data_IF_871054148193
#
_entry.id   IF_871054148193
#
_cell.length_a   1.000
_cell.length_b   1.000
_cell.length_c   1.000
_cell.angle_alpha   90.00
_cell.angle_beta   90.00
_cell.angle_gamma   90.00
#
_symmetry.space_group_name_H-M   'P 1'
#
loop_
_entity.id
_entity.type
_entity.pdbx_description
1 polymer ?
#
# COMPACT_ATOMS: atom_id res chain seq x y z
N UNK A 1 16.18 -2.77 25.16
CA UNK A 1 14.62 -3.17 24.50
C UNK A 1 14.45 -2.10 23.13
N UNK A 2 14.30 -0.57 23.65
CA UNK A 2 13.94 0.66 22.62
C UNK A 2 14.44 -0.02 20.92
N UNK A 3 16.01 -0.44 21.00
CA UNK A 3 16.15 -0.33 19.75
C UNK A 3 15.46 -1.56 18.87
N UNK A 4 14.78 -2.37 18.92
CA UNK A 4 14.09 -3.80 18.17
C UNK A 4 12.54 -2.74 17.73
N UNK A 5 11.64 -2.44 18.74
CA UNK A 5 10.52 -1.13 17.87
C UNK A 5 11.12 -0.12 17.08
N UNK A 6 12.33 0.08 17.61
CA UNK A 6 12.75 1.02 16.09
C UNK A 6 13.04 0.62 14.89
N UNK A 7 13.71 -0.29 14.57
CA UNK A 7 14.01 -1.10 13.28
C UNK A 7 12.78 -2.17 13.09
N UNK A 8 11.83 -1.98 13.89
CA UNK A 8 10.42 -2.75 13.55
C UNK A 8 9.55 -1.43 12.36
N UNK A 9 9.41 -0.74 13.28
CA UNK A 9 9.15 0.81 12.35
C UNK A 9 9.79 1.26 10.85
N UNK A 10 11.30 1.51 11.22
CA UNK A 10 11.73 1.45 9.79
C UNK A 10 11.45 0.60 9.13
N UNK A 11 11.45 -0.89 9.47
CA UNK A 11 11.15 -2.45 8.62
C UNK A 11 10.04 -1.76 7.89
N UNK A 12 8.70 -1.46 8.55
CA UNK A 12 7.82 -1.73 8.36
C UNK A 12 7.34 -0.08 7.38
N UNK A 13 7.76 0.38 6.83
CA UNK A 13 7.82 1.63 5.75
C UNK A 13 8.15 1.22 4.45
N UNK A 14 9.14 -0.05 4.63
CA UNK A 14 9.83 -0.30 3.36
C UNK A 14 9.26 -1.95 2.98
N UNK A 15 8.10 -2.83 3.87
CA UNK A 15 7.79 -3.82 3.78
C UNK A 15 6.44 -3.96 2.70
N UNK A 16 6.30 -4.98 1.97
CA UNK A 16 4.72 -5.11 1.37
C UNK A 16 3.44 -4.88 2.49
N UNK A 17 3.01 -3.89 1.74
CA UNK A 17 2.07 -3.16 2.59
C UNK A 17 0.67 -4.30 2.94
N UNK A 18 0.99 -4.85 1.87
CA UNK A 18 -1.07 -5.86 2.15
C UNK A 18 -0.79 -7.65 2.47
N UNK A 19 -1.04 -7.16 3.33
CA UNK A 19 -1.93 -8.31 4.55
C UNK A 19 -1.38 -9.70 4.50
N UNK A 20 -0.06 -10.04 3.88
CA UNK A 20 0.46 -11.21 3.75
C UNK A 20 2.01 -11.21 3.80
N UNK A 21 2.45 -9.86 4.62
CA UNK A 21 4.23 -10.03 4.91
C UNK A 21 4.18 -11.16 6.05
N UNK A 22 4.50 -11.99 5.92
CA UNK A 22 5.21 -12.46 7.42
C UNK A 22 6.57 -12.29 7.51
N UNK A 23 7.19 -11.13 8.34
CA UNK A 23 8.55 -10.76 8.81
C UNK A 23 9.15 -12.42 9.58
N UNK A 24 10.44 -13.10 9.02
CA UNK A 24 11.15 -13.92 9.87
C UNK A 24 12.31 -13.18 10.58
N UNK A 25 12.70 -12.07 10.08
CA UNK A 25 13.84 -11.41 10.82
C UNK A 25 13.76 -9.89 10.69
N UNK A 26 14.56 -9.38 11.72
CA UNK A 26 14.87 -8.42 11.43
C UNK A 26 16.34 -8.18 11.86
N UNK A 27 17.14 -7.48 11.81
CA UNK A 27 18.89 -7.61 12.28
C UNK A 27 19.44 -6.28 11.81
N UNK A 28 20.22 -5.55 12.76
CA UNK A 28 20.83 -4.76 12.24
C UNK A 28 22.16 -5.30 12.15
N UNK A 29 23.51 -4.66 11.35
CA UNK A 29 24.27 -5.02 10.69
C UNK A 29 25.59 -3.85 10.34
N UNK A 30 26.44 -3.95 9.84
CA UNK A 30 27.30 -3.15 9.61
C UNK A 30 28.17 -3.57 8.35
N UNK A 31 28.35 -3.10 7.07
CA UNK A 31 29.11 -3.22 6.00
C UNK A 31 29.90 -2.74 5.78
N UNK A 32 31.40 -3.51 5.92
CA UNK A 32 32.80 -2.75 5.68
C UNK A 32 32.75 -2.30 4.45
N UNK A 33 33.23 -0.82 4.36
CA UNK A 33 33.35 -0.39 3.66
C UNK A 33 34.72 -0.64 3.18
N UNK A 34 34.97 -0.80 1.53
CA UNK A 34 36.06 -0.89 0.30
C UNK A 34 37.26 -0.01 0.48
N UNK A 35 37.02 1.12 0.92
CA UNK A 35 37.81 2.45 1.03
C UNK A 35 38.09 2.46 2.53
N UNK A 36 39.53 2.08 2.57
CA UNK A 36 40.15 2.62 4.23
C UNK A 36 40.01 3.91 4.72
N UNK A 37 39.20 4.78 4.75
CA UNK A 37 38.73 5.97 5.25
C UNK A 37 37.47 6.62 5.67
N UNK A 38 36.36 5.63 5.19
CA UNK A 38 35.01 5.38 4.90
C UNK A 38 34.54 4.69 6.63
N UNK A 39 33.46 4.68 7.13
CA UNK A 39 33.07 4.64 8.67
C UNK A 39 32.00 3.39 7.64
N UNK A 40 31.76 2.59 8.91
CA UNK A 40 31.56 1.13 8.48
C UNK A 40 29.62 1.87 8.16
N UNK A 41 29.16 1.43 6.75
CA UNK A 41 28.13 1.47 6.22
C UNK A 41 26.71 0.68 7.50
N UNK A 42 26.01 1.45 7.99
CA UNK A 42 25.10 1.18 9.29
C UNK A 42 23.57 0.19 8.09
N UNK A 43 23.37 -0.87 8.25
CA UNK A 43 22.05 -2.00 7.69
C UNK A 43 21.17 -2.58 8.18
N UNK A 44 20.34 -2.62 7.90
CA UNK A 44 18.98 -3.53 8.55
C UNK A 44 19.07 -4.53 7.57
N UNK A 45 18.79 -5.86 8.22
CA UNK A 45 18.68 -6.58 6.85
C UNK A 45 17.51 -6.96 7.36
N UNK A 46 16.03 -7.71 6.81
CA UNK A 46 15.06 -7.95 6.55
C UNK A 46 14.70 -9.52 6.36
N UNK A 47 14.49 -10.43 6.68
CA UNK A 47 13.74 -11.43 6.25
C UNK A 47 11.94 -11.40 6.35
N UNK A 48 11.62 -11.71 5.32
CA UNK A 48 10.00 -11.90 5.40
C UNK A 48 9.03 -12.76 3.80
N UNK A 49 8.23 -12.80 4.36
CA UNK A 49 7.67 -14.23 3.67
C UNK A 49 6.56 -13.29 2.71
N UNK A 50 6.08 -13.24 1.20
CA UNK A 50 5.32 -12.16 1.01
C UNK A 50 4.69 -13.06 -0.07
N UNK A 51 3.56 -13.23 -0.79
CA UNK A 51 2.52 -14.00 -1.26
C UNK A 51 3.63 -15.52 -1.66
N UNK A 52 3.68 -16.18 -0.73
CA UNK A 52 4.28 -17.13 -0.05
C UNK A 52 6.07 -17.45 -1.35
N UNK A 53 6.72 -16.40 -0.72
CA UNK A 53 7.93 -16.74 -1.37
C UNK A 53 8.38 -15.83 -0.26
N UNK A 54 10.07 -16.44 -0.15
CA UNK A 54 10.87 -15.80 0.95
C UNK A 54 11.49 -14.57 0.09
N UNK A 55 12.10 -13.29 0.70
CA UNK A 55 12.18 -12.10 0.70
C UNK A 55 13.57 -12.10 1.97
N UNK A 56 15.07 -11.25 1.77
CA UNK A 56 15.68 -10.56 2.07
C UNK A 56 16.14 -9.30 1.44
N UNK A 57 15.73 -8.35 2.45
CA UNK A 57 15.96 -6.94 1.94
C UNK A 57 17.10 -6.36 3.16
N UNK A 58 18.02 -5.75 2.40
CA UNK A 58 19.10 -5.01 3.26
C UNK A 58 18.42 -3.45 2.84
N UNK A 59 18.46 -2.49 3.90
CA UNK A 59 18.44 -1.39 4.04
C UNK A 59 19.49 -0.37 4.52
N UNK A 60 20.22 0.43 3.74
CA UNK A 60 21.53 0.98 3.75
C UNK A 60 20.83 2.85 4.43
N UNK A 61 21.51 2.91 5.67
CA UNK A 61 21.39 4.55 5.85
C UNK A 61 22.43 5.42 5.42
N UNK A 62 21.92 6.36 4.64
CA UNK A 62 22.45 7.78 3.98
C UNK A 62 21.75 9.05 4.45
N UNK A 63 22.92 9.07 5.72
CA UNK A 63 22.17 10.84 6.61
C UNK A 63 21.11 10.79 6.75
N UNK A 64 20.38 10.21 7.59
CA UNK A 64 19.26 9.80 8.74
C UNK A 64 18.58 9.14 7.69
N UNK A 65 18.30 9.02 6.62
CA UNK A 65 17.82 8.68 5.23
C UNK A 65 17.73 7.27 5.13
N UNK A 66 16.90 5.74 5.46
CA UNK A 66 16.91 4.32 5.17
C UNK A 66 16.40 4.62 3.67
N UNK A 67 17.03 3.49 3.29
CA UNK A 67 16.85 2.97 1.72
C UNK A 67 17.12 1.60 1.09
N UNK A 68 16.50 1.44 0.15
CA UNK A 68 16.80 -0.17 -0.66
C UNK A 68 17.98 -0.20 -0.90
N UNK A 69 18.82 -1.15 -0.42
CA UNK A 69 19.99 -0.99 -0.63
C UNK A 69 20.08 -2.75 -1.89
N UNK A 70 19.18 -3.16 -1.21
CA UNK A 70 19.45 -4.38 -1.72
C UNK A 70 18.43 -5.21 -1.70
N UNK A 71 17.64 -6.22 -2.35
CA UNK A 71 16.09 -7.07 -2.47
C UNK A 71 16.40 -8.53 -3.14
N UNK A 72 16.41 -9.51 -2.32
CA UNK A 72 17.12 -10.92 -2.72
C UNK A 72 15.52 -11.74 -2.62
N UNK A 73 15.13 -12.42 -3.33
CA UNK A 73 14.06 -13.44 -3.31
C UNK A 73 14.82 -14.85 -3.33
N UNK A 74 14.82 -15.69 -2.26
CA UNK A 74 15.59 -16.94 -2.26
C UNK A 74 14.56 -17.80 -3.17
N UNK A 75 15.07 -17.78 -4.62
CA UNK A 75 14.92 -18.56 -5.25
C UNK A 75 16.30 -19.90 -5.12
N UNK A 76 16.20 -20.93 -5.34
CA UNK A 76 17.74 -22.16 -4.95
C UNK A 76 18.95 -21.58 -5.88
N UNK A 77 19.96 -20.88 -5.16
CA UNK A 77 20.89 -21.39 -5.25
C UNK A 77 20.93 -22.88 -4.43
N UNK A 78 21.15 -24.36 -5.30
CA UNK A 78 22.02 -25.25 -5.34
C UNK A 78 21.51 -26.14 -6.12
N UNK A 79 22.19 -26.80 -7.14
CA UNK A 79 22.37 -28.02 -8.06
C UNK A 79 21.46 -28.86 -8.83
N UNK A 80 22.55 -29.19 -9.96
CA UNK A 80 21.67 -29.56 -11.12
C UNK A 80 21.69 -31.36 -10.60
N UNK A 81 20.96 -31.75 -10.66
CA UNK A 81 21.08 -32.97 -11.68
C UNK A 81 19.51 -33.85 -12.09
N UNK A 82 19.52 -33.89 -13.27
CA UNK A 82 18.50 -34.97 -13.94
C UNK A 82 17.04 -34.38 -14.59
N UNK A 83 16.89 -33.65 -14.94
CA UNK A 83 15.17 -33.81 -15.62
C UNK A 83 14.84 -33.27 -17.16
N UNK A 84 16.20 -33.54 -18.04
CA UNK A 84 16.25 -33.31 -19.65
C UNK A 84 15.30 -33.86 -20.65
N UNK A 85 13.99 -34.55 -19.76
CA UNK A 85 12.94 -34.94 -21.12
C UNK A 85 11.93 -34.61 -20.80
N UNK A 86 11.27 -33.90 -19.30
CA UNK A 86 10.04 -32.86 -19.22
C UNK A 86 10.06 -31.57 -19.75
N UNK A 87 11.47 -31.08 -19.08
CA UNK A 87 11.35 -29.14 -19.54
C UNK A 87 11.10 -28.39 -20.89
N UNK A 88 11.44 -29.90 -22.43
CA UNK A 88 11.27 -29.41 -23.29
C UNK A 88 10.08 -28.88 -24.17
N UNK A 89 9.13 -29.73 -23.57
CA UNK A 89 7.61 -29.65 -23.63
C UNK A 89 6.72 -28.24 -23.07
N UNK A 90 7.51 -28.26 -21.49
CA UNK A 90 7.04 -26.88 -20.57
C UNK A 90 7.32 -25.56 -21.45
N UNK A 91 8.83 -25.53 -21.55
CA UNK A 91 9.27 -24.11 -21.53
C UNK A 91 8.75 -23.90 -22.89
N UNK A 92 8.37 -25.05 -24.19
CA UNK A 92 7.88 -24.09 -25.21
C UNK A 92 6.37 -23.80 -24.99
N UNK A 93 5.96 -24.26 -23.91
CA UNK A 93 4.27 -23.20 -24.13
C UNK A 93 4.20 -22.01 -22.92
N UNK A 94 5.24 -22.10 -21.94
CA UNK A 94 5.83 -20.60 -21.13
C UNK A 94 6.21 -19.95 -22.32
N UNK A 95 7.31 -20.27 -23.17
CA UNK A 95 7.52 -19.28 -24.37
C UNK A 95 7.23 -18.28 -24.82
N UNK A 96 6.24 -19.34 -25.50
CA UNK A 96 4.91 -18.96 -26.27
C UNK A 96 3.76 -18.35 -26.11
N UNK A 97 3.48 -18.37 -24.40
CA UNK A 97 2.67 -17.49 -24.15
C UNK A 97 3.22 -16.16 -23.56
N UNK A 98 4.86 -16.18 -23.24
CA UNK A 98 5.16 -15.02 -23.04
C UNK A 98 5.18 -14.11 -24.06
N UNK A 99 5.39 -15.04 -25.59
CA UNK A 99 5.85 -14.19 -26.53
C UNK A 99 4.40 -13.88 -26.87
N UNK A 100 3.38 -14.28 -27.08
CA UNK A 100 2.15 -13.84 -27.16
C UNK A 100 1.73 -12.47 -26.17
N UNK A 101 2.04 -12.60 -25.20
CA UNK A 101 1.96 -11.69 -23.75
C UNK A 101 2.78 -10.38 -24.28
N UNK A 102 4.45 -10.59 -24.68
CA UNK A 102 4.95 -9.62 -24.94
C UNK A 102 4.49 -9.03 -26.18
N UNK A 103 3.54 -9.76 -27.47
CA UNK A 103 3.28 -8.57 -28.29
C UNK A 103 1.62 -8.24 -28.26
N UNK A 104 1.34 -8.77 -27.40
CA UNK A 104 -0.22 -8.19 -26.30
C UNK A 104 0.19 -6.89 -25.80
N UNK A 105 0.97 -6.97 -25.20
CA UNK A 105 1.32 -5.21 -24.54
C UNK A 105 1.96 -4.11 -24.99
N UNK A 106 2.28 -4.25 -26.43
CA UNK A 106 2.97 -3.27 -27.29
C UNK A 106 3.62 -2.96 -26.41
N UNK A 107 5.03 -3.48 -26.44
CA UNK A 107 6.55 -2.67 -26.01
C UNK A 107 6.39 -1.74 -24.10
N UNK A 108 4.87 -2.31 -23.90
CA UNK A 108 4.83 -2.08 -22.24
C UNK A 108 5.68 -3.08 -21.45
N UNK A 109 5.72 -3.14 -20.18
CA UNK A 109 6.29 -3.94 -18.98
C UNK A 109 5.13 -4.09 -18.27
N UNK A 110 5.11 -5.80 -18.11
CA UNK A 110 4.11 -6.60 -16.87
C UNK A 110 4.47 -5.81 -15.72
N UNK A 111 3.80 -5.31 -14.58
CA UNK A 111 3.97 -4.89 -13.64
C UNK A 111 3.50 -5.33 -12.65
N UNK A 112 2.59 -6.16 -12.77
CA UNK A 112 2.02 -7.20 -11.48
C UNK A 112 0.98 -8.00 -12.59
N UNK A 113 0.97 -9.41 -12.06
CA UNK A 113 -0.25 -10.52 -12.27
C UNK A 113 -1.03 -11.13 -11.35
N UNK A 114 -2.59 -11.47 -11.95
CA UNK A 114 -3.68 -12.22 -11.09
C UNK A 114 -3.81 -13.08 -11.99
N UNK A 115 -4.15 -13.99 -11.87
CA UNK A 115 -5.47 -15.16 -12.63
C UNK A 115 -6.75 -15.27 -11.75
N UNK A 116 -8.04 -15.37 -12.65
CA UNK A 116 -9.27 -15.62 -11.43
C UNK A 116 -10.29 -15.05 -12.75
N UNK A 117 -11.66 -16.18 -12.26
CA UNK A 117 -12.85 -15.22 -12.87
C UNK A 117 -13.68 -14.30 -12.27
N UNK A 118 -12.96 -13.39 -13.50
CA UNK A 118 -14.17 -11.85 -12.95
C UNK A 118 -15.44 -11.55 -13.76
N UNK A 119 -15.47 -12.07 -14.74
CA UNK A 119 -16.37 -12.48 -15.60
C UNK A 119 -17.68 -12.78 -15.17
N UNK A 120 -17.88 -14.10 -14.02
CA UNK A 120 -18.80 -14.89 -13.85
C UNK A 120 -18.98 -16.07 -14.43
N UNK A 121 -18.24 -16.57 -15.28
CA UNK A 121 -18.45 -17.25 -16.49
C UNK A 121 -17.74 -18.62 -16.17
N UNK A 122 -17.20 -19.25 -14.75
CA UNK A 122 -16.29 -19.79 -14.27
C UNK A 122 -14.97 -20.11 -15.33
N UNK A 123 -14.49 -19.48 -16.12
CA UNK A 123 -13.30 -19.78 -17.01
C UNK A 123 -12.62 -18.61 -16.32
N UNK A 124 -11.10 -18.86 -16.50
CA UNK A 124 -9.94 -17.88 -15.86
C UNK A 124 -9.56 -17.25 -16.69
N UNK A 125 -9.80 -15.74 -16.27
CA UNK A 125 -8.88 -14.31 -16.81
C UNK A 125 -7.60 -14.64 -16.37
N UNK A 126 -6.96 -13.58 -17.60
CA UNK A 126 -5.47 -13.14 -17.20
C UNK A 126 -5.62 -11.64 -17.08
N UNK A 127 -5.25 -11.10 -15.46
CA UNK A 127 -5.27 -9.60 -15.33
C UNK A 127 -3.83 -9.19 -15.18
N UNK A 128 -3.61 -8.36 -15.64
CA UNK A 128 -2.61 -7.42 -16.22
C UNK A 128 -2.16 -5.71 -15.17
N UNK A 129 -1.31 -5.50 -14.71
CA UNK A 129 -0.71 -4.03 -14.75
C UNK A 129 0.21 -3.99 -15.75
N UNK A 130 -0.11 -3.07 -16.44
CA UNK A 130 1.34 -2.98 -17.43
C UNK A 130 1.94 -1.11 -17.66
N UNK A 131 2.75 -0.64 -17.51
CA UNK A 131 3.44 0.65 -17.33
C UNK A 131 4.06 0.63 -18.55
N UNK A 132 4.88 1.73 -18.76
CA UNK A 132 5.10 2.08 -19.90
C UNK A 132 6.80 2.40 -19.68
N UNK A 133 7.46 2.45 -17.89
CA UNK A 133 8.70 2.29 -17.88
C UNK A 133 8.58 0.29 -16.93
N UNK A 134 9.95 0.19 -17.49
CA UNK A 134 10.25 -0.69 -16.56
C UNK A 134 10.17 -1.19 -15.55
N UNK A 135 9.35 -1.68 -14.28
CA UNK A 135 9.34 -1.99 -13.10
C UNK A 135 10.71 -1.54 -12.67
N UNK A 136 11.54 -1.03 -12.17
CA UNK A 136 13.24 -1.14 -11.49
C UNK A 136 13.13 -1.23 -10.07
N UNK A 137 13.88 -0.94 -9.28
CA UNK A 137 14.20 -1.20 -8.17
C UNK A 137 13.11 -0.58 -7.32
N UNK A 138 13.38 1.03 -7.69
CA UNK A 138 12.42 1.81 -7.35
C UNK A 138 10.96 1.40 -7.06
N UNK A 139 10.09 0.75 -7.87
CA UNK A 139 8.52 0.47 -7.81
C UNK A 139 8.02 1.68 -8.66
N UNK A 140 8.48 2.36 -9.48
CA UNK A 140 7.90 3.25 -9.67
C UNK A 140 7.29 3.01 -11.27
N UNK A 141 6.37 3.65 -11.27
CA UNK A 141 5.31 3.26 -12.72
C UNK A 141 4.79 4.35 -13.62
N UNK A 142 4.66 4.37 -14.65
CA UNK A 142 4.16 5.44 -15.15
C UNK A 142 3.21 5.41 -16.21
N UNK A 143 1.97 6.07 -16.36
CA UNK A 143 0.62 5.60 -17.37
C UNK A 143 0.41 4.44 -17.37
N UNK A 144 -0.05 3.66 -15.82
CA UNK A 144 -0.38 2.34 -15.56
C UNK A 144 -1.11 2.03 -16.57
N UNK A 145 -1.66 1.01 -16.75
CA UNK A 145 -2.96 0.82 -17.65
C UNK A 145 -3.06 -0.76 -17.40
N UNK A 146 -4.60 -1.10 -16.89
CA UNK A 146 -5.53 -1.85 -16.51
C UNK A 146 -5.15 -3.11 -17.80
N UNK A 147 -5.02 -4.23 -18.08
CA UNK A 147 -5.05 -5.30 -18.95
C UNK A 147 -6.01 -6.52 -18.66
N UNK A 148 -6.88 -7.27 -19.33
CA UNK A 148 -7.91 -7.73 -19.26
C UNK A 148 -7.99 -9.25 -20.78
N UNK A 149 -7.31 -10.06 -19.76
CA UNK A 149 -7.51 -11.26 -21.43
C UNK A 149 -8.71 -12.37 -21.00
N UNK A 150 -9.82 -12.07 -21.59
CA UNK A 150 -10.80 -12.84 -21.02
C UNK A 150 -10.81 -14.33 -21.30
N UNK A 151 -10.92 -15.60 -20.83
CA UNK A 151 -10.72 -16.56 -20.79
C UNK A 151 -11.18 -17.83 -21.63
N UNK A 152 -12.39 -17.17 -22.01
CA UNK A 152 -13.56 -17.86 -22.84
C UNK A 152 -13.55 -17.24 -24.37
N UNK A 153 -13.30 -15.84 -24.60
CA UNK A 153 -13.84 -15.42 -25.50
C UNK A 153 -12.40 -14.85 -26.32
N UNK A 154 -11.21 -15.26 -25.82
CA UNK A 154 -9.42 -14.69 -26.26
C UNK A 154 -9.81 -13.43 -26.03
N UNK A 155 -10.80 -12.34 -25.70
CA UNK A 155 -10.75 -11.42 -26.19
C UNK A 155 -9.68 -10.51 -25.28
N UNK A 156 -9.09 -9.23 -25.83
CA UNK A 156 -8.56 -8.26 -24.77
C UNK A 156 -8.69 -6.75 -24.90
N UNK A 157 -9.26 -6.60 -23.44
CA UNK A 157 -9.75 -5.06 -23.11
C UNK A 157 -8.43 -4.49 -22.16
N UNK A 158 -8.11 -3.45 -22.60
CA UNK A 158 -7.14 -2.02 -22.05
C UNK A 158 -7.84 -1.03 -21.67
N UNK A 159 -7.95 -0.78 -20.48
CA UNK A 159 -8.23 0.42 -19.06
C UNK A 159 -6.79 1.37 -18.39
N UNK A 160 -7.47 1.98 -18.98
CA UNK A 160 -6.93 3.82 -18.51
C UNK A 160 -7.15 3.70 -16.95
N UNK A 161 -6.03 3.66 -16.14
CA UNK A 161 -6.53 4.86 -14.28
C UNK A 161 -6.68 5.89 -14.64
N UNK A 162 -7.39 6.97 -13.30
CA UNK A 162 -7.28 8.10 -13.40
C UNK A 162 -6.20 8.70 -13.28
N UNK A 163 -5.68 8.33 -12.17
CA UNK A 163 -4.54 8.59 -11.85
C UNK A 163 -3.33 7.14 -11.83
N UNK A 164 -2.84 7.17 -12.69
CA UNK A 164 -1.96 5.76 -13.10
C UNK A 164 -0.29 6.23 -12.75
N UNK A 165 0.05 6.69 -12.49
CA UNK A 165 1.55 7.33 -11.91
C UNK A 165 1.68 7.23 -10.67
N UNK A 166 2.72 6.31 -10.48
CA UNK A 166 3.07 6.20 -8.46
C UNK A 166 4.21 5.58 -8.33
N UNK A 167 3.92 4.15 -7.41
CA UNK A 167 4.86 3.60 -6.78
C UNK A 167 4.13 2.47 -6.05
N UNK A 168 4.80 1.23 -6.30
CA UNK A 168 4.21 -0.09 -5.64
C UNK A 168 3.14 -0.45 -6.31
N UNK A 169 2.47 -0.42 -7.69
CA UNK A 169 1.31 -0.94 -7.78
C UNK A 169 1.34 -2.35 -7.53
N UNK A 170 -0.09 -3.08 -7.53
CA UNK A 170 -0.28 -3.96 -7.11
C UNK A 170 -1.94 -4.49 -7.43
N UNK A 171 -2.06 -5.26 -8.09
CA UNK A 171 -3.07 -6.15 -8.61
C UNK A 171 -3.98 -7.36 -7.72
N UNK A 172 -4.83 -6.90 -6.71
CA UNK A 172 -5.69 -8.13 -6.22
C UNK A 172 -6.79 -8.62 -6.70
N UNK A 173 -7.34 -9.58 -6.30
CA UNK A 173 -9.42 -9.85 -6.51
C UNK A 173 -9.60 -10.44 -4.97
N UNK A 174 -10.74 -9.74 -5.28
CA UNK A 174 -11.75 -10.25 -3.60
C UNK A 174 -13.20 -10.21 -4.38
N UNK A 175 -13.90 -10.61 -3.53
CA UNK A 175 -15.38 -10.27 -3.76
C UNK A 175 -15.47 -9.04 -2.88
N UNK A 176 -16.14 -7.77 -3.32
CA UNK A 176 -16.62 -6.91 -2.35
C UNK A 176 -18.24 -6.50 -2.42
N UNK A 177 -18.89 -6.84 -3.43
CA UNK A 177 -20.12 -6.49 -3.63
C UNK A 177 -20.78 -7.43 -3.55
N UNK A 178 -20.47 -8.63 -3.18
CA UNK A 178 -21.14 -9.94 -2.42
C UNK A 178 -21.70 -10.91 -3.47
N UNK A 179 -21.96 -10.50 -4.66
CA UNK A 179 -22.35 -11.17 -6.07
C UNK A 179 -21.80 -12.44 -6.56
N UNK A 180 -20.83 -12.84 -5.88
CA UNK A 180 -19.97 -14.19 -6.16
C UNK A 180 -19.18 -14.25 -7.59
N UNK A 181 -18.93 -12.79 -7.75
CA UNK A 181 -17.87 -12.93 -8.94
C UNK A 181 -16.35 -11.73 -8.26
N UNK A 182 -15.52 -12.21 -8.65
CA UNK A 182 -14.28 -11.51 -7.94
C UNK A 182 -13.91 -10.14 -8.57
N UNK A 183 -13.81 -9.19 -8.25
CA UNK A 183 -13.86 -7.66 -8.71
C UNK A 183 -12.28 -7.45 -8.44
N UNK A 184 -12.02 -6.15 -8.91
CA UNK A 184 -10.55 -6.24 -9.15
C UNK A 184 -9.88 -5.20 -8.49
N UNK A 185 -8.81 -4.99 -7.70
CA UNK A 185 -8.35 -4.55 -7.09
C UNK A 185 -7.12 -3.57 -7.13
N UNK A 186 -6.98 -2.39 -7.22
CA UNK A 186 -5.77 -1.64 -7.48
C UNK A 186 -5.20 -0.80 -6.58
N UNK A 187 -4.28 -1.12 -6.21
CA UNK A 187 -3.54 -0.02 -5.37
C UNK A 187 -2.05 0.40 -6.19
N UNK A 188 -1.77 1.62 -5.42
CA UNK A 188 -0.22 2.90 -5.70
C UNK A 188 -0.13 3.41 -4.49
N UNK A 189 0.94 3.65 -4.82
CA UNK A 189 0.97 5.12 -3.85
C UNK A 189 1.31 6.31 -4.21
N UNK A 190 1.52 7.07 -4.47
CA UNK A 190 1.28 8.79 -4.69
C UNK A 190 3.03 8.93 -4.57
N UNK A 191 3.56 9.86 -5.49
CA UNK A 191 4.84 11.05 -5.40
C UNK A 191 4.69 11.85 -3.83
N UNK A 192 5.78 12.19 -3.55
CA UNK A 192 5.96 12.97 -2.28
C UNK A 192 5.90 12.40 -0.77
N UNK A 193 5.96 13.69 0.37
CA UNK A 193 6.01 13.33 1.21
C UNK A 193 4.64 12.73 2.01
N UNK A 194 3.61 13.09 1.58
CA UNK A 194 1.71 12.78 1.91
C UNK A 194 2.14 11.36 1.91
N UNK A 195 2.48 10.55 1.17
CA UNK A 195 2.22 9.34 0.91
C UNK A 195 0.72 8.87 0.97
N UNK A 196 0.40 9.09 -0.05
CA UNK A 196 -1.77 9.15 -0.17
C UNK A 196 -1.41 8.13 -0.88
N UNK A 197 -2.67 7.26 -0.85
CA UNK A 197 -2.39 5.52 -1.46
C UNK A 197 -3.73 5.69 -2.40
N UNK A 198 -3.24 5.88 -3.65
CA UNK A 198 -4.03 5.71 -4.89
C UNK A 198 -4.96 4.06 -5.10
N UNK A 199 -6.05 3.78 -4.80
CA UNK A 199 -7.26 2.78 -5.10
C UNK A 199 -8.44 2.74 -5.48
N UNK A 200 -7.98 1.83 -6.48
CA UNK A 200 -9.41 1.73 -6.94
C UNK A 200 -9.77 0.11 -6.86
N UNK A 201 -11.46 -0.07 -7.18
CA UNK A 201 -12.34 -1.68 -7.15
C UNK A 201 -12.84 -1.37 -8.31
N UNK A 202 -12.69 -2.30 -9.34
CA UNK A 202 -13.88 -2.71 -10.61
C UNK A 202 -14.28 -3.89 -10.52
N UNK A 203 -15.39 -3.83 -10.70
CA UNK A 203 -15.92 -4.96 -11.07
C UNK A 203 -16.20 -5.46 -12.92
N UNK A 204 -15.73 -6.61 -13.10
CA UNK A 204 -15.95 -6.91 -14.44
C UNK A 204 -16.92 -7.97 -15.22
N UNK A 205 -17.97 -8.05 -14.10
CA UNK A 205 -18.68 -9.37 -14.42
C UNK A 205 -19.51 -8.71 -15.68
N UNK A 206 -19.76 -9.86 -16.36
CA UNK A 206 -20.26 -10.24 -17.52
C UNK A 206 -20.01 -9.10 -18.51
N UNK A 207 -18.48 -9.07 -18.54
CA UNK A 207 -17.35 -8.00 -19.31
C UNK A 207 -17.94 -6.88 -19.34
N UNK A 208 -18.38 -6.17 -17.86
CA UNK A 208 -18.79 -5.03 -18.32
C UNK A 208 -17.90 -4.89 -17.02
N UNK A 209 -17.22 -3.51 -17.35
CA UNK A 209 -16.22 -3.01 -16.18
C UNK A 209 -16.87 -1.98 -15.53
N UNK A 210 -17.33 -2.00 -14.21
CA UNK A 210 -18.38 -1.06 -13.55
C UNK A 210 -16.95 -0.81 -12.43
N UNK A 211 -16.78 0.54 -12.06
CA UNK A 211 -15.84 1.58 -11.12
C UNK A 211 -16.72 1.23 -10.14
N UNK A 212 -16.64 0.61 -8.60
CA UNK A 212 -17.23 0.86 -7.13
C UNK A 212 -16.46 1.11 -6.19
N UNK A 213 -15.27 1.35 -6.50
CA UNK A 213 -14.80 2.43 -5.31
C UNK A 213 -13.56 3.29 -6.72
N UNK A 214 -13.21 4.97 -6.11
CA UNK A 214 -11.89 5.40 -6.67
C UNK A 214 -11.77 5.93 -5.60
N UNK A 215 -10.68 6.39 -4.94
CA UNK A 215 -9.59 6.81 -4.33
C UNK A 215 -10.04 8.48 -3.87
N UNK A 216 -10.23 9.44 -4.91
CA UNK A 216 -9.64 10.30 -5.75
C UNK A 216 -11.69 10.96 -5.05
N UNK A 217 -13.07 10.13 -5.31
CA UNK A 217 -13.86 10.17 -5.27
C UNK A 217 -14.20 10.12 -3.68
N UNK A 218 -13.88 8.90 -3.18
CA UNK A 218 -13.44 9.14 -1.88
C UNK A 218 -13.17 10.15 -1.07
N UNK A 219 -11.70 10.85 -1.11
CA UNK A 219 -11.28 11.78 -0.81
C UNK A 219 -12.10 12.98 -0.72
N UNK A 220 -12.66 12.95 -1.55
CA UNK A 220 -13.44 14.44 -2.07
C UNK A 220 -14.87 14.49 -1.39
N UNK A 221 -15.63 13.35 -1.42
CA UNK A 221 -16.59 13.26 -0.17
C UNK A 221 -16.65 13.29 0.96
N UNK A 222 -15.49 12.51 1.58
CA UNK A 222 -15.10 12.52 3.00
C UNK A 222 -14.27 13.86 3.22
N UNK A 223 -14.53 14.56 4.29
CA UNK A 223 -14.19 15.99 4.64
C UNK A 223 -14.22 15.39 5.79
N UNK A 224 -12.82 16.25 6.19
CA UNK A 224 -12.20 16.25 6.83
C UNK A 224 -12.11 17.77 7.84
N UNK A 225 -12.30 18.58 9.51
CA UNK A 225 -11.85 19.34 9.56
C UNK A 225 -10.90 19.17 10.79
N UNK A 226 -9.44 19.46 10.97
CA UNK A 226 -9.03 19.40 12.00
C UNK A 226 -8.13 21.14 12.52
N UNK A 227 -8.19 21.22 13.63
CA UNK A 227 -7.61 22.55 14.19
C UNK A 227 -7.00 22.08 15.80
N UNK A 228 -6.21 22.91 16.12
CA UNK A 228 -5.67 23.25 17.40
C UNK A 228 -6.84 23.34 18.05
N UNK A 229 -6.59 23.57 19.66
CA UNK A 229 -7.70 23.80 20.71
C UNK A 229 -6.65 24.48 21.79
N UNK A 230 -7.22 24.76 22.61
CA UNK A 230 -6.23 25.59 23.75
C UNK A 230 -5.71 24.04 24.77
N UNK A 231 -5.03 23.99 25.31
CA UNK A 231 -4.31 23.04 26.52
C UNK A 231 -4.32 21.82 26.14
N UNK A 232 -3.24 21.92 24.61
CA UNK A 232 -2.73 20.81 24.12
C UNK A 232 -3.79 19.76 23.22
N UNK A 233 -4.47 20.63 22.64
CA UNK A 233 -5.40 19.74 22.32
C UNK A 233 -5.93 19.64 20.63
N UNK A 234 -6.42 18.92 20.09
CA UNK A 234 -6.53 18.69 18.28
C UNK A 234 -7.81 18.21 18.38
N UNK A 235 -8.63 19.28 17.71
CA UNK A 235 -10.46 18.61 17.56
C UNK A 235 -10.11 18.43 15.62
N UNK A 236 -11.20 17.04 15.47
CA UNK A 236 -10.91 16.28 14.23
C UNK A 236 -12.52 16.01 13.94
N UNK A 237 -13.20 17.08 12.64
CA UNK A 237 -14.66 16.79 12.63
C UNK A 237 -14.69 16.10 11.39
N UNK A 238 -15.33 14.68 11.78
CA UNK A 238 -15.79 13.94 10.53
C UNK A 238 -16.89 14.21 10.03
N UNK A 239 -16.93 14.91 9.02
CA UNK A 239 -18.44 15.49 8.29
C UNK A 239 -19.12 14.47 8.02
N UNK A 240 -18.80 13.39 7.08
CA UNK A 240 -19.61 12.17 6.89
C UNK A 240 -20.36 11.53 7.95
N UNK A 241 -19.36 10.95 8.66
CA UNK A 241 -20.04 10.48 9.68
C UNK A 241 -20.81 11.10 11.06
N UNK A 242 -20.34 11.92 10.99
CA UNK A 242 -20.79 13.17 12.18
C UNK A 242 -20.07 13.06 13.27
N UNK A 243 -18.78 12.67 13.05
CA UNK A 243 -18.01 12.43 14.64
C UNK A 243 -17.15 13.64 15.27
N UNK A 244 -17.20 13.65 15.90
CA UNK A 244 -16.45 14.56 16.64
C UNK A 244 -15.03 14.02 17.68
N UNK A 245 -13.69 13.97 17.33
CA UNK A 245 -12.32 13.45 18.00
C UNK A 245 -11.46 14.58 18.95
N UNK A 246 -11.43 14.48 20.04
CA UNK A 246 -10.46 15.01 20.26
C UNK A 246 -8.94 14.64 20.85
N UNK A 247 -8.05 14.74 20.66
CA UNK A 247 -6.98 14.26 20.61
C UNK A 247 -5.85 15.04 21.65
N UNK A 248 -5.52 14.65 22.49
CA UNK A 248 -4.66 15.55 24.03
C UNK A 248 -2.92 15.24 23.14
N UNK A 249 -2.43 16.35 23.02
CA UNK A 249 -1.09 16.14 22.35
C UNK A 249 -0.21 16.97 23.57
N UNK A 250 -0.22 16.75 24.84
CA UNK A 250 -0.33 17.08 26.11
C UNK A 250 1.41 16.63 26.39
N UNK A 251 1.66 14.95 25.99
CA UNK A 251 3.00 14.15 25.92
C UNK A 251 4.00 14.31 24.58
N UNK A 252 3.68 15.23 23.77
CA UNK A 252 4.34 15.20 22.55
C UNK A 252 5.75 16.67 23.29
N UNK A 253 6.83 16.34 22.53
CA UNK A 253 8.04 17.12 23.18
C UNK A 253 7.53 18.38 23.34
N UNK A 254 8.09 19.39 24.64
CA UNK A 254 7.74 20.12 25.06
C UNK A 254 8.69 21.30 24.24
N UNK A 255 9.75 20.84 23.08
CA UNK A 255 10.41 22.18 22.03
C UNK A 255 8.70 22.39 21.08
N UNK A 256 8.03 21.03 21.00
CA UNK A 256 7.59 21.24 19.92
C UNK A 256 6.34 21.56 20.38
N UNK A 257 5.77 21.57 21.85
CA UNK A 257 4.29 21.94 22.34
C UNK A 257 4.41 23.51 22.24
N UNK A 258 5.88 24.43 22.26
CA UNK A 258 6.08 25.52 22.48
C UNK A 258 6.19 26.66 20.86
N UNK A 259 6.13 25.47 19.80
CA UNK A 259 5.84 25.96 19.05
C UNK A 259 4.71 26.46 18.66
N UNK A 260 3.22 25.72 19.04
CA UNK A 260 1.99 26.21 18.80
C UNK A 260 1.41 27.12 20.78
N UNK A 261 2.17 26.70 21.48
CA UNK A 261 1.45 27.44 22.48
C UNK A 261 1.92 27.93 23.54
N UNK A 262 1.55 28.78 24.02
CA UNK A 262 1.87 29.81 25.16
C UNK A 262 2.39 28.57 26.78
N UNK A 263 3.13 29.74 27.48
CA UNK A 263 3.39 28.30 28.73
C UNK A 263 2.29 28.09 29.42
N UNK A 264 1.01 29.14 29.68
CA UNK A 264 -0.05 28.76 30.16
C UNK A 264 -0.88 27.62 29.04
N UNK A 265 -0.72 27.15 28.53
CA UNK A 265 -1.32 26.59 27.26
C UNK A 265 -2.45 26.88 26.67
N UNK A 266 -2.15 28.03 26.49
CA UNK A 266 -3.13 28.41 25.55
C UNK A 266 -2.43 28.72 24.02
N UNK A 267 -3.26 28.85 22.91
CA UNK A 267 -2.65 28.72 21.64
C UNK A 267 -2.00 30.22 21.35
N UNK A 268 -0.94 29.87 20.80
CA UNK A 268 -0.03 31.57 20.23
C UNK A 268 -1.34 32.13 19.54
N UNK A 269 -1.85 31.10 18.34
CA UNK A 269 -2.36 32.00 17.28
C UNK A 269 -3.10 30.73 16.90
N UNK A 270 -4.38 30.88 15.88
CA UNK A 270 -5.16 30.12 15.61
C UNK A 270 -4.65 29.40 14.43
N UNK A 271 -4.07 28.08 14.92
CA UNK A 271 -3.80 27.13 13.74
C UNK A 271 -4.32 25.78 13.69
N UNK A 272 -4.02 25.84 11.99
CA UNK A 272 -5.10 24.38 11.60
C UNK A 272 -4.13 23.39 11.63
N UNK A 273 -4.53 22.06 12.08
CA UNK A 273 -3.94 20.39 11.97
C UNK A 273 -4.57 20.22 10.48
N UNK A 274 -3.86 18.80 10.02
CA UNK A 274 -4.47 18.49 8.90
C UNK A 274 -4.98 17.16 9.21
N UNK A 275 -6.41 16.85 8.01
CA UNK A 275 -6.30 15.40 7.77
C UNK A 275 -5.86 15.25 6.40
N UNK A 276 -5.10 14.22 5.94
CA UNK A 276 -4.72 13.55 4.71
C UNK A 276 -5.50 12.66 3.63
N UNK A 277 -5.37 13.11 2.72
CA UNK A 277 -6.53 11.93 1.73
C UNK A 277 -5.69 9.90 2.53
N UNK A 278 -6.46 8.85 1.77
CA UNK A 278 -6.11 7.31 2.33
C UNK A 278 -4.76 7.46 2.18
N UNK A 279 -3.82 7.24 3.42
CA UNK A 279 -2.94 6.97 3.30
C UNK A 279 -2.43 5.59 3.22
N UNK A 280 -3.52 4.32 3.69
CA UNK A 280 -3.56 3.07 3.16
C UNK A 280 -5.05 2.56 3.87
N UNK A 281 -5.61 1.93 2.51
CA UNK A 281 -6.32 0.68 2.53
C UNK A 281 -6.58 -0.58 2.37
N UNK A 282 -6.81 -1.61 2.97
CA UNK A 282 -6.92 -2.97 3.42
C UNK A 282 -8.29 -3.44 2.79
N UNK A 283 -8.56 -4.30 2.27
CA UNK A 283 -9.46 -5.58 1.89
C UNK A 283 -9.46 -6.32 3.56
N UNK A 284 -10.54 -6.24 4.04
CA UNK A 284 -10.96 -7.05 5.50
C UNK A 284 -12.20 -7.92 5.33
N UNK A 285 -12.40 -9.25 5.55
CA UNK A 285 -13.41 -9.97 5.69
C UNK A 285 -13.93 -10.18 7.04
N UNK A 286 -14.58 -9.11 7.85
CA UNK A 286 -14.86 -8.65 8.78
C UNK A 286 -15.62 -9.73 9.68
N UNK A 287 -16.56 -10.18 8.73
CA UNK A 287 -17.76 -11.27 9.57
C UNK A 287 -17.30 -12.37 9.01
N UNK A 288 -16.36 -12.72 8.18
CA UNK A 288 -15.80 -14.20 7.27
C UNK A 288 -17.08 -14.89 7.02
N UNK A 289 -17.27 -13.83 5.90
CA UNK A 289 -18.61 -14.41 4.76
C UNK A 289 -18.21 -14.67 3.84
N UNK A 290 -16.95 -14.29 3.52
CA UNK A 290 -16.15 -13.79 2.34
C UNK A 290 -16.33 -12.97 1.23
N UNK A 291 -17.26 -11.77 1.85
CA UNK A 291 -17.50 -10.50 1.28
C UNK A 291 -16.35 -9.18 1.60
N UNK A 292 -15.67 -9.04 0.62
CA UNK A 292 -14.77 -7.83 1.18
C UNK A 292 -15.29 -6.62 1.86
N UNK A 293 -15.25 -5.92 2.88
CA UNK A 293 -15.01 -4.60 3.47
C UNK A 293 -13.65 -3.88 3.18
N UNK A 294 -13.77 -2.70 3.03
CA UNK A 294 -12.57 -1.55 2.96
C UNK A 294 -12.13 -1.04 4.56
N UNK A 295 -10.86 -1.38 5.08
CA UNK A 295 -9.76 -0.75 6.20
C UNK A 295 -9.68 0.33 5.61
N UNK A 296 -9.87 1.59 6.04
CA UNK A 296 -9.06 2.79 5.64
C UNK A 296 -8.42 3.77 6.15
N UNK A 297 -7.35 4.18 6.39
CA UNK A 297 -6.57 5.04 7.47
C UNK A 297 -6.70 6.26 6.75
N UNK A 298 -6.63 7.28 7.65
CA UNK A 298 -6.10 8.67 7.40
C UNK A 298 -5.55 9.47 7.90
N UNK A 299 -4.07 9.67 7.74
CA UNK A 299 -3.36 10.43 8.56
C UNK A 299 -3.97 11.88 8.97
N UNK A 300 -3.88 11.93 10.41
CA UNK A 300 -3.85 13.67 11.34
C UNK A 300 -2.49 14.14 11.24
N UNK A 301 -2.28 14.82 10.64
CA UNK A 301 -0.97 15.41 10.51
C UNK A 301 -1.14 17.16 11.41
N UNK A 302 0.35 17.27 11.90
CA UNK A 302 0.37 18.14 12.77
C UNK A 302 0.94 19.94 11.89
N UNK A 303 2.16 20.25 12.36
CA UNK A 303 2.71 21.53 12.03
C UNK A 303 3.53 21.41 10.68
N UNK A 304 3.32 20.39 10.05
CA UNK A 304 3.82 19.60 9.01
C UNK A 304 3.27 17.97 8.40
N UNK A 305 3.48 17.64 7.40
CA UNK A 305 3.62 16.23 6.57
C UNK A 305 4.09 15.10 7.81
N UNK A 306 5.44 15.28 8.10
CA UNK A 306 5.85 14.70 8.90
C UNK A 306 5.21 14.46 10.28
N UNK A 307 4.87 14.98 10.96
CA UNK A 307 4.18 14.85 11.96
C UNK A 307 2.94 14.62 12.10
N UNK A 308 2.55 13.05 12.32
CA UNK A 308 1.37 12.42 12.30
C UNK A 308 1.03 12.82 13.98
N UNK A 309 0.13 13.03 14.51
CA UNK A 309 -0.63 13.02 15.58
C UNK A 309 -1.67 12.00 16.22
N UNK A 310 -2.14 11.46 14.90
CA UNK A 310 -3.27 10.23 15.31
C UNK A 310 -3.48 9.87 13.49
N UNK A 311 -4.74 8.49 13.62
CA UNK A 311 -4.89 8.05 12.56
C UNK A 311 -6.52 7.73 12.72
N UNK A 312 -6.98 8.70 11.71
CA UNK A 312 -8.57 8.22 11.40
C UNK A 312 -8.98 6.90 10.77
N UNK A 313 -9.44 5.81 11.38
CA UNK A 313 -9.40 4.41 10.97
C UNK A 313 -10.95 4.24 10.65
N UNK A 314 -11.55 3.91 9.10
CA UNK A 314 -12.63 3.73 8.94
C UNK A 314 -12.50 2.66 7.93
N UNK A 315 -13.91 1.68 8.71
CA UNK A 315 -14.20 0.73 7.74
C UNK A 315 -15.81 0.83 6.74
N UNK A 316 -15.86 0.64 5.61
CA UNK A 316 -16.52 0.71 4.54
C UNK A 316 -16.75 -0.68 4.21
N UNK A 317 -18.07 -0.32 4.10
CA UNK A 317 -19.28 -1.95 3.12
C UNK A 317 -19.89 -1.83 2.19
N UNK A 318 -20.05 -2.35 1.61
CA UNK A 318 -21.08 -2.10 0.22
C UNK A 318 -22.41 -1.86 0.37
N UNK A 319 -22.81 -1.18 -0.23
CA UNK A 319 -24.55 -0.75 0.24
C UNK A 319 -25.04 -1.56 -0.89
N UNK A 320 -24.52 -1.84 -1.71
CA UNK A 320 -25.87 -1.91 -3.03
C UNK A 320 -25.20 -0.92 -3.98
N UNK A 321 -24.82 0.28 -3.86
CA UNK A 321 -24.43 1.22 -4.85
C UNK A 321 -23.23 1.65 -4.76
N UNK A 322 -22.62 2.08 -3.32
CA UNK A 322 -21.25 2.75 -3.19
C UNK A 322 -21.05 2.01 -1.90
N UNK A 323 -19.77 2.23 -1.30
CA UNK A 323 -19.08 1.69 -0.34
C UNK A 323 -19.14 3.07 0.77
N UNK A 324 -20.11 2.65 1.75
CA UNK A 324 -20.51 3.43 3.24
C UNK A 324 -19.86 3.23 4.44
N UNK A 325 -19.35 4.09 4.86
CA UNK A 325 -18.69 3.70 6.41
C UNK A 325 -19.76 3.05 7.44
N UNK A 326 -19.74 2.15 8.19
CA UNK A 326 -20.15 1.15 8.98
C UNK A 326 -19.70 1.93 10.63
N UNK A 327 -18.01 1.95 10.41
CA UNK A 327 -17.58 2.46 11.76
C UNK A 327 -16.67 3.33 11.73
N UNK A 328 -16.19 4.14 12.25
CA UNK A 328 -14.99 4.92 12.12
C UNK A 328 -14.26 5.13 13.98
N UNK A 329 -13.11 4.84 14.04
CA UNK A 329 -12.39 5.02 15.25
C UNK A 329 -11.18 6.11 15.11
N UNK A 330 -10.88 6.76 16.20
CA UNK A 330 -9.66 7.56 16.15
C UNK A 330 -8.51 6.67 16.93
N UNK A 331 -7.03 5.98 16.22
CA UNK A 331 -6.43 5.71 16.82
C UNK A 331 -4.92 6.52 16.72
N UNK A 332 -4.32 6.24 18.40
CA UNK A 332 -3.28 7.38 18.46
C UNK A 332 -1.93 6.60 18.68
N UNK A 333 -0.97 6.85 18.79
CA UNK A 333 0.04 5.57 18.97
C UNK A 333 0.63 5.77 20.34
N UNK A 334 0.66 4.48 20.78
CA UNK A 334 1.31 4.68 22.17
C UNK A 334 3.09 4.87 22.48
N UNK A 335 3.15 5.52 23.85
CA UNK A 335 4.04 5.78 24.08
C UNK A 335 5.15 5.09 25.06
N UNK A 336 6.43 5.01 24.86
CA UNK A 336 7.09 4.25 25.96
C UNK A 336 7.04 4.73 27.06
N UNK A 337 7.25 3.97 28.16
CA UNK A 337 6.12 3.81 30.03
C UNK A 337 7.99 4.51 30.34
N UNK A 338 8.08 5.22 30.78
CA UNK A 338 9.21 5.96 31.66
C UNK A 338 9.98 4.99 32.81
#
# INVERSE_FOLDING_TARGET
MNSKINLMNIAMDFLPINGGTDIKSINKDSLKSKFRNNEDEEIIIIEYIYNNKEYTMILVNNNDEWEISRLYNYINLDEDEDNSYLEEESNMVEDVDRTIEDNMMNGRFIVDFIKGDITGDKNIDKIYLTSVNKPDKSGFVDDLELVIVDGKMNDIKKFTLPANTGYNAKLNLYDFNGDGVKDIYICMISEGSGKEGFYYIYSYKNRVLKNLFDFEKYNKNNKFEAKYLDYYKVEVISKECKLKYIIDISQKEKKYLKLIYNENGTLKQSNKAMVLGISVMYPVDIDNNHVYELYCFNRIVGINTNDTLAYIETYLKWDGDEFEPIAQNLAISGMDID
#
